data_IF_177848529418
#
_entry.id   IF_177848529418
#
_cell.length_a   1.000
_cell.length_b   1.000
_cell.length_c   1.000
_cell.angle_alpha   90.00
_cell.angle_beta   90.00
_cell.angle_gamma   90.00
#
_symmetry.space_group_name_H-M   'P 1'
#
loop_
_entity.id
_entity.type
_entity.pdbx_description
1 polymer ?
#
# COMPACT_ATOMS: atom_id res chain seq x y z
N UNK A 1 3.76 -9.01 14.56
CA UNK A 1 4.15 -9.27 13.18
C UNK A 1 5.66 -8.18 12.76
N UNK A 2 5.98 -8.02 12.05
CA UNK A 2 7.08 -7.11 11.81
C UNK A 2 6.65 -6.19 10.84
N UNK A 3 7.11 -4.94 10.95
CA UNK A 3 6.65 -3.86 10.04
C UNK A 3 7.62 -3.63 9.30
N UNK A 4 7.42 -3.49 7.54
CA UNK A 4 8.50 -2.91 6.44
C UNK A 4 7.77 -1.70 5.82
N UNK A 5 8.70 -0.66 5.74
CA UNK A 5 8.42 0.51 4.50
C UNK A 5 9.27 0.02 3.58
N UNK A 6 8.21 0.19 2.50
CA UNK A 6 8.39 0.07 1.15
C UNK A 6 8.47 0.86 0.70
N UNK A 7 9.32 2.33 0.05
CA UNK A 7 9.30 3.45 -0.41
C UNK A 7 9.55 3.80 -2.07
N UNK A 8 9.19 4.29 -3.02
CA UNK A 8 9.51 4.72 -4.22
C UNK A 8 9.88 5.77 -4.29
N UNK A 9 10.90 6.57 -4.12
CA UNK A 9 11.59 7.77 -4.08
C UNK A 9 12.34 8.06 -5.13
N UNK A 10 12.73 9.56 -6.10
CA UNK A 10 13.50 9.98 -6.83
C UNK A 10 14.89 10.53 -6.14
N UNK A 11 16.06 10.54 -6.83
CA UNK A 11 16.85 11.31 -6.11
C UNK A 11 16.76 12.34 -5.38
N UNK A 12 16.29 13.23 -5.73
CA UNK A 12 16.04 14.27 -5.34
C UNK A 12 14.59 14.59 -4.21
N UNK A 13 14.23 13.21 -3.62
CA UNK A 13 13.49 12.91 -3.09
C UNK A 13 11.34 13.24 -3.13
N UNK A 14 11.31 12.96 -4.32
CA UNK A 14 9.83 12.93 -4.66
C UNK A 14 9.19 11.78 -4.51
N UNK A 15 8.39 11.32 -3.77
CA UNK A 15 7.63 9.58 -3.73
C UNK A 15 6.33 10.27 -3.93
N UNK A 16 5.90 11.12 -4.52
CA UNK A 16 4.30 11.39 -4.98
C UNK A 16 4.43 10.81 -6.24
N UNK A 17 2.90 9.99 -6.86
CA UNK A 17 2.53 9.47 -7.85
C UNK A 17 3.68 8.43 -8.56
N UNK A 18 3.66 7.62 -8.42
CA UNK A 18 5.37 6.82 -8.56
C UNK A 18 4.40 6.03 -10.41
N UNK A 19 3.70 5.13 -9.67
CA UNK A 19 2.51 4.49 -10.89
C UNK A 19 1.68 4.81 -11.84
N UNK A 20 1.39 6.03 -11.90
CA UNK A 20 0.52 6.63 -13.00
C UNK A 20 0.36 7.90 -13.11
N UNK A 21 0.22 8.54 -14.01
CA UNK A 21 0.10 10.04 -14.14
C UNK A 21 -0.97 10.47 -13.70
N UNK A 22 -1.88 9.75 -13.35
CA UNK A 22 -3.28 10.13 -12.65
C UNK A 22 -3.37 9.55 -10.80
N UNK A 23 -2.37 9.02 -10.71
CA UNK A 23 -2.46 8.63 -9.45
C UNK A 23 -2.26 9.74 -8.32
N UNK A 24 -2.14 10.48 -8.21
CA UNK A 24 -2.04 11.48 -7.19
C UNK A 24 -1.63 13.09 -7.80
N UNK A 25 -3.01 13.84 -8.23
CA UNK A 25 -2.08 15.14 -8.88
C UNK A 25 -2.41 16.26 -7.67
N UNK A 26 -2.63 15.75 -6.74
CA UNK A 26 -2.82 16.72 -5.25
C UNK A 26 -1.66 17.86 -5.13
N UNK A 27 -2.02 18.82 -4.96
CA UNK A 27 -0.85 19.82 -5.07
C UNK A 27 -0.18 20.34 -6.48
N UNK A 28 -1.09 20.04 -7.45
CA UNK A 28 -0.62 20.60 -8.79
C UNK A 28 0.44 19.27 -9.38
N UNK A 29 0.59 18.38 -8.86
CA UNK A 29 1.42 17.52 -9.14
C UNK A 29 1.01 17.11 -10.36
N UNK A 30 2.69 17.17 -11.69
CA UNK A 30 1.92 16.89 -13.02
C UNK A 30 3.03 15.83 -13.80
N UNK A 31 4.18 15.32 -12.19
CA UNK A 31 5.10 14.30 -13.32
C UNK A 31 4.49 12.84 -12.49
N UNK A 32 3.14 12.43 -12.58
CA UNK A 32 3.01 11.63 -12.50
C UNK A 32 3.30 9.92 -13.13
N UNK A 33 3.14 8.97 -12.44
CA UNK A 33 4.03 7.85 -13.65
C UNK A 33 5.39 7.86 -14.09
N UNK A 34 6.25 8.52 -13.35
CA UNK A 34 7.48 8.47 -12.65
C UNK A 34 8.59 7.12 -13.11
N UNK A 35 7.83 6.41 -12.23
CA UNK A 35 8.66 5.27 -12.01
C UNK A 35 8.86 3.97 -13.24
N UNK A 36 7.32 4.15 -13.94
CA UNK A 36 7.00 3.48 -15.10
C UNK A 36 8.08 2.74 -16.13
N UNK A 37 8.88 4.06 -16.71
CA UNK A 37 10.22 3.46 -17.30
C UNK A 37 10.96 2.84 -16.76
N UNK A 38 11.28 2.46 -15.59
CA UNK A 38 12.19 1.73 -14.88
C UNK A 38 11.81 0.73 -14.70
N UNK A 39 10.40 0.37 -14.95
CA UNK A 39 9.88 -1.22 -14.21
C UNK A 39 10.87 -2.35 -15.36
N UNK A 40 10.95 -3.44 -15.10
CA UNK A 40 11.64 -4.48 -15.64
C UNK A 40 11.24 -5.35 -15.25
N UNK A 41 12.07 -7.01 -15.40
CA UNK A 41 11.97 -8.00 -15.05
C UNK A 41 12.46 -7.99 -13.20
N UNK A 42 13.53 -7.59 -12.97
CA UNK A 42 14.25 -7.58 -11.97
C UNK A 42 13.57 -6.07 -10.54
N UNK A 43 12.91 -5.40 -11.31
CA UNK A 43 12.21 -4.84 -10.36
C UNK A 43 11.24 -5.89 -10.07
N UNK A 44 10.30 -5.71 -11.19
CA UNK A 44 8.91 -7.37 -10.67
C UNK A 44 9.34 -8.15 -10.12
N UNK A 45 10.74 -8.50 -9.89
CA UNK A 45 10.77 -9.75 -9.19
C UNK A 45 10.99 -9.36 -7.74
N UNK A 46 11.88 -7.88 -7.44
CA UNK A 46 11.77 -7.32 -6.13
C UNK A 46 10.73 -7.22 -5.14
N UNK A 47 9.68 -6.29 -6.42
CA UNK A 47 8.16 -6.26 -5.72
C UNK A 47 7.45 -7.42 -5.43
N UNK A 48 7.41 -8.79 -6.11
CA UNK A 48 7.24 -10.20 -5.86
C UNK A 48 8.10 -10.36 -4.57
N UNK A 49 8.82 -10.62 -4.27
CA UNK A 49 9.69 -10.65 -3.41
C UNK A 49 9.00 -10.16 -2.06
N UNK A 50 9.05 -8.39 -1.98
CA UNK A 50 8.44 -8.34 -0.92
C UNK A 50 6.94 -8.22 -0.77
N UNK A 51 6.17 -8.33 -1.67
CA UNK A 51 4.91 -8.99 -1.52
C UNK A 51 4.73 -10.13 -0.79
N UNK A 52 5.09 -11.08 -1.54
CA UNK A 52 5.25 -12.77 -1.03
C UNK A 52 5.48 -12.41 0.41
N UNK A 53 6.30 -12.09 1.21
CA UNK A 53 6.55 -12.34 2.52
C UNK A 53 5.36 -11.66 3.26
N UNK A 54 4.55 -10.46 2.90
CA UNK A 54 3.62 -10.04 3.30
C UNK A 54 2.52 -10.67 3.78
N UNK A 55 2.20 -10.02 5.10
CA UNK A 55 0.98 -10.94 5.87
C UNK A 55 -0.25 -9.64 5.55
N UNK A 56 0.16 -8.78 5.99
CA UNK A 56 -0.92 -7.67 6.34
C UNK A 56 -0.29 -6.54 5.79
N UNK A 57 -1.36 -5.54 5.13
CA UNK A 57 -0.78 -4.16 4.62
C UNK A 57 -1.21 -2.83 5.87
N UNK A 58 -0.75 -2.05 5.64
CA UNK A 58 -0.88 -1.01 6.71
C UNK A 58 -0.59 0.65 5.74
N UNK A 59 -1.63 1.24 5.48
CA UNK A 59 -2.10 1.98 4.85
C UNK A 59 -2.55 3.77 5.51
N UNK A 60 -1.89 5.05 4.86
CA UNK A 60 -2.17 6.39 5.17
C UNK A 60 -3.41 5.86 4.92
N UNK A 61 -4.62 7.05 5.16
CA UNK A 61 -5.67 7.15 4.46
C UNK A 61 -5.73 7.50 3.00
N UNK A 62 -4.52 8.45 2.41
CA UNK A 62 -4.95 9.07 1.48
C UNK A 62 -4.01 7.77 0.17
N UNK A 63 -3.20 6.78 0.56
CA UNK A 63 -2.75 5.56 -0.19
C UNK A 63 -3.98 4.55 -0.42
N UNK A 64 -4.29 4.27 1.24
CA UNK A 64 -5.78 3.76 1.22
C UNK A 64 -7.17 3.80 -0.30
N UNK A 65 -7.18 5.04 -0.41
CA UNK A 65 -8.01 5.54 -1.09
C UNK A 65 -7.67 5.96 -2.59
N UNK A 66 -6.62 5.66 -2.70
CA UNK A 66 -5.54 5.55 -4.38
C UNK A 66 -5.97 4.45 -4.65
N UNK A 67 -5.10 3.35 -3.55
CA UNK A 67 -5.65 1.30 -3.86
C UNK A 67 -6.67 1.21 -3.70
N UNK A 68 -8.02 1.97 -3.16
CA UNK A 68 -9.18 1.15 -3.05
C UNK A 68 -10.00 1.44 -4.29
N UNK A 69 -8.96 2.58 -4.81
CA UNK A 69 -9.97 3.29 -6.13
C UNK A 69 -9.39 2.15 -7.55
N UNK A 70 -8.69 1.42 -7.30
CA UNK A 70 -7.94 0.66 -8.55
C UNK A 70 -8.20 -0.95 -7.98
N UNK A 71 -7.34 -1.60 -6.73
CA UNK A 71 -6.76 -2.60 -6.94
C UNK A 71 -8.09 -4.08 -6.49
N UNK A 72 -9.17 -3.30 -6.11
CA UNK A 72 -10.19 -4.06 -5.83
C UNK A 72 -11.04 -4.51 -7.73
N UNK A 73 -10.84 -3.87 -8.47
CA UNK A 73 -11.56 -4.26 -10.06
C UNK A 73 -10.19 -5.16 -10.69
N UNK A 74 -8.92 -5.72 -9.79
CA UNK A 74 -7.82 -6.40 -10.84
C UNK A 74 -8.07 -7.73 -9.76
N UNK A 75 -9.24 -8.94 -10.51
CA UNK A 75 -9.68 -10.11 -10.06
C UNK A 75 -8.91 -11.19 -10.48
N UNK A 76 -8.45 -10.59 -11.84
CA UNK A 76 -7.98 -11.97 -12.98
C UNK A 76 -6.72 -11.99 -13.27
N UNK A 77 -6.13 -11.83 -12.25
CA UNK A 77 -4.50 -11.81 -12.29
C UNK A 77 -3.81 -12.96 -11.77
N UNK A 78 -2.54 -13.36 -12.04
CA UNK A 78 -1.64 -14.34 -11.68
C UNK A 78 -0.60 -13.04 -11.16
N UNK A 79 -0.74 -12.33 -11.06
CA UNK A 79 0.15 -10.91 -10.31
C UNK A 79 -0.03 -11.21 -8.77
N UNK A 80 1.25 -11.27 -7.72
CA UNK A 80 0.96 -11.21 -6.53
C UNK A 80 0.78 -10.13 -6.02
N UNK A 81 1.08 -9.21 -6.55
CA UNK A 81 0.48 -7.88 -5.79
C UNK A 81 -0.95 -7.76 -5.72
N UNK A 82 -1.79 -7.91 -6.98
CA UNK A 82 -2.85 -7.48 -6.72
C UNK A 82 -3.70 -8.61 -5.95
N UNK A 83 -3.50 -10.19 -6.06
CA UNK A 83 -3.84 -11.04 -4.91
C UNK A 83 -3.54 -10.82 -4.01
N UNK A 84 -2.42 -10.73 -3.39
CA UNK A 84 -1.92 -10.05 -1.83
C UNK A 84 -3.33 -8.69 -1.67
N UNK A 85 -2.87 -7.81 -2.52
CA UNK A 85 -3.95 -6.61 -2.10
C UNK A 85 -5.20 -6.94 -1.61
N UNK A 86 -5.50 -7.73 -2.25
CA UNK A 86 -7.39 -7.93 -2.24
C UNK A 86 -7.35 -9.03 -1.43
N UNK A 87 -6.86 -10.10 -0.97
CA UNK A 87 -6.52 -10.91 -0.28
C UNK A 87 -6.08 -10.97 1.26
N UNK A 88 -5.47 -9.88 1.96
CA UNK A 88 -4.60 -9.98 3.13
C UNK A 88 -5.24 -9.07 3.59
N UNK A 89 -5.40 -8.72 5.38
CA UNK A 89 -6.01 -8.48 6.02
C UNK A 89 -4.93 -6.69 5.63
N UNK A 90 -5.90 -5.47 5.97
CA UNK A 90 -5.57 -3.97 5.65
C UNK A 90 -5.84 -2.96 6.77
N UNK A 91 -5.10 -2.62 7.19
CA UNK A 91 -5.07 -1.71 8.37
C UNK A 91 -5.45 -0.30 7.85
N UNK A 92 -5.76 0.53 7.81
CA UNK A 92 -6.12 1.73 7.45
C UNK A 92 -5.88 3.37 8.65
N UNK A 93 -4.85 3.75 8.84
CA UNK A 93 -4.87 4.98 9.76
C UNK A 93 -5.59 6.37 9.38
N UNK A 94 -6.83 6.34 10.05
CA UNK A 94 -8.04 7.43 9.94
C UNK A 94 -8.79 7.67 11.25
N UNK A 95 -8.52 9.19 11.29
CA UNK A 95 -9.45 9.91 12.73
C UNK A 95 -11.78 10.08 11.44
N UNK A 96 -11.17 10.06 9.92
CA UNK A 96 -12.35 10.63 9.27
C UNK A 96 -12.73 9.68 8.50
N UNK A 97 -12.47 8.39 8.21
CA UNK A 97 -12.78 7.39 7.44
C UNK A 97 -14.06 6.84 8.03
N UNK A 98 -14.68 6.58 7.75
CA UNK A 98 -16.46 6.15 8.31
C UNK A 98 -16.47 4.68 8.44
N UNK A 99 -16.25 4.71 7.01
CA UNK A 99 -16.60 2.71 6.68
C UNK A 99 -15.46 2.99 5.28
N UNK A 100 -15.00 1.34 5.35
CA UNK A 100 -13.77 0.85 4.24
C UNK A 100 -14.71 -0.21 3.66
N UNK A 101 -14.39 -0.16 2.38
CA UNK A 101 -15.59 -0.59 1.22
C UNK A 101 -14.39 -1.83 0.81
N UNK A 102 -13.45 -1.67 0.60
CA UNK A 102 -12.47 -2.90 -0.15
C UNK A 102 -12.13 -3.42 1.22
N UNK A 103 -12.09 -4.92 0.73
CA UNK A 103 -12.57 -6.35 1.70
C UNK A 103 -11.93 -6.60 3.00
N UNK A 104 -11.67 -6.77 3.77
CA UNK A 104 -10.34 -6.91 4.55
C UNK A 104 -10.11 -5.82 5.35
N UNK A 105 -10.37 -4.42 5.46
CA UNK A 105 -9.98 -3.52 5.53
C UNK A 105 -10.17 -3.34 7.31
N UNK A 106 -9.81 -3.25 7.88
CA UNK A 106 -9.56 -2.37 9.49
C UNK A 106 -9.10 -1.05 9.58
N UNK A 107 -10.20 -0.24 10.17
CA UNK A 107 -9.97 1.37 10.42
C UNK A 107 -9.40 1.64 11.54
N UNK A 108 -8.03 1.90 12.07
CA UNK A 108 -7.36 2.01 13.20
C UNK A 108 -7.97 3.89 13.17
N UNK A 109 -8.53 3.95 14.30
CA UNK A 109 -9.03 5.41 14.87
C UNK A 109 -8.20 5.83 16.51
N UNK A 110 -7.64 4.95 16.59
CA UNK A 110 -7.22 5.10 18.24
C UNK A 110 -5.83 5.67 18.40
N UNK A 111 -5.15 6.27 19.31
CA UNK A 111 -3.27 6.32 19.36
C UNK A 111 -2.45 5.71 18.31
N UNK A 112 -2.21 6.41 17.38
CA UNK A 112 -1.31 5.43 16.85
C UNK A 112 -0.33 4.58 17.03
N UNK A 113 0.58 4.97 17.84
CA UNK A 113 1.45 4.23 18.43
C UNK A 113 0.71 3.01 19.18
N UNK A 114 -0.41 2.90 20.21
CA UNK A 114 -0.76 2.04 20.78
C UNK A 114 -1.34 1.22 19.50
N UNK A 115 -2.14 1.36 18.66
CA UNK A 115 -2.65 0.66 17.38
C UNK A 115 -1.61 -0.22 16.86
N UNK A 116 -0.46 0.90 16.13
CA UNK A 116 0.74 -0.13 15.65
C UNK A 116 1.37 -1.29 16.78
N UNK A 117 1.21 -0.63 18.59
CA UNK A 117 2.07 -1.85 18.97
C UNK A 117 1.33 -3.01 19.28
N UNK A 118 0.00 -2.87 18.94
CA UNK A 118 -0.82 -3.97 18.95
C UNK A 118 -1.40 -5.27 17.89
N UNK A 119 -0.93 -4.24 16.52
CA UNK A 119 -0.24 -4.83 15.15
C UNK A 119 1.14 -5.76 15.41
N UNK A 120 1.80 -4.92 16.08
CA UNK A 120 3.06 -5.53 16.34
C UNK A 120 2.88 -6.62 17.21
N UNK A 121 1.96 -6.84 18.12
CA UNK A 121 1.38 -7.97 19.16
C UNK A 121 1.09 -9.47 18.72
N UNK A 122 0.33 -9.22 17.43
CA UNK A 122 -0.16 -9.81 16.77
C UNK A 122 0.91 -10.98 16.21
N UNK A 123 0.25 -12.33 16.12
CA UNK A 123 1.01 -13.25 15.62
C UNK A 123 0.77 -13.04 14.21
N UNK A 124 2.24 -13.63 13.29
CA UNK A 124 2.16 -13.44 11.79
C UNK A 124 3.60 -13.26 11.37
N UNK A 125 3.63 -12.72 10.33
CA UNK A 125 5.23 -12.56 9.48
C UNK A 125 5.28 -10.76 9.12
N UNK A 126 4.69 -10.36 8.22
CA UNK A 126 5.62 -9.27 8.29
C UNK A 126 4.30 -8.16 7.34
N UNK A 127 4.45 -6.92 7.83
CA UNK A 127 3.18 -6.25 7.79
C UNK A 127 3.81 -4.61 6.61
N UNK A 128 3.43 -4.92 5.49
CA UNK A 128 3.50 -3.71 4.75
C UNK A 128 3.06 -2.34 4.66
N UNK A 129 4.11 -1.37 5.13
CA UNK A 129 3.74 -0.41 5.21
C UNK A 129 3.80 0.58 3.40
#
# INVERSE_FOLDING_TARGET
MELSLTLFVTLDGVYQAPGGPEEDPSGGFTQGGWLAPFVDDEFGAFIGAIFGRAEAFLLGRHTYDIFASYWPKITDSDDVVPVKLNALPKFVVSSHLDHADWAGTEILRGDLLTEITAIKQRPGGEVQV
#
